data_IF_478107702507
#
_entry.id   IF_478107702507
#
_cell.length_a   1.000
_cell.length_b   1.000
_cell.length_c   1.000
_cell.angle_alpha   90.00
_cell.angle_beta   90.00
_cell.angle_gamma   90.00
#
_symmetry.space_group_name_H-M   'P 1'
#
loop_
_entity.id
_entity.type
_entity.pdbx_description
1 polymer ?
#
# COMPACT_ATOMS: atom_id res chain seq x y z
N UNK A 1 -12.58 -13.66 -12.64
CA UNK A 1 -12.24 -13.44 -11.87
C UNK A 1 -13.06 -11.64 -12.10
N UNK A 2 -13.34 -11.05 -11.03
CA UNK A 2 -13.66 -9.96 -11.16
C UNK A 2 -12.91 -8.64 -10.72
N UNK A 3 -13.17 -8.01 -11.24
CA UNK A 3 -11.95 -6.73 -11.65
C UNK A 3 -12.27 -5.56 -10.14
N UNK A 4 -11.44 -5.83 -8.97
CA UNK A 4 -11.27 -5.11 -8.17
C UNK A 4 -12.03 -3.73 -8.10
N UNK A 5 -11.43 -2.71 -9.16
CA UNK A 5 -11.84 -1.53 -9.16
C UNK A 5 -12.63 -1.51 -10.62
N UNK A 6 -13.44 -1.03 -11.10
CA UNK A 6 -14.52 -0.77 -12.36
C UNK A 6 -14.05 0.16 -13.35
N UNK A 7 -13.15 1.17 -12.64
CA UNK A 7 -13.05 2.16 -13.38
C UNK A 7 -11.59 3.23 -12.66
N UNK A 8 -10.96 4.45 -13.29
CA UNK A 8 -10.42 5.15 -12.46
C UNK A 8 -11.08 5.81 -11.77
N UNK A 9 -12.55 6.39 -11.77
CA UNK A 9 -13.11 6.87 -10.58
C UNK A 9 -13.01 6.57 -9.44
N UNK A 10 -12.89 5.01 -9.06
CA UNK A 10 -12.95 4.03 -7.82
C UNK A 10 -11.52 4.22 -7.42
N UNK A 11 -10.11 4.65 -7.84
CA UNK A 11 -9.43 4.50 -7.14
C UNK A 11 -9.08 6.23 -7.24
N UNK A 12 -9.37 6.92 -7.94
CA UNK A 12 -9.07 8.70 -7.42
C UNK A 12 -9.79 8.54 -5.92
N UNK A 13 -11.19 7.78 -6.34
CA UNK A 13 -11.81 7.66 -4.75
C UNK A 13 -11.14 7.60 -3.65
N UNK A 14 -10.35 6.41 -3.56
CA UNK A 14 -9.40 6.27 -2.69
C UNK A 14 -8.19 7.24 -2.03
N UNK A 15 -7.51 7.41 -3.73
CA UNK A 15 -7.13 8.29 -3.18
C UNK A 15 -7.22 9.64 -2.44
N UNK A 16 -7.63 10.15 -3.11
CA UNK A 16 -8.63 11.36 -2.58
C UNK A 16 -9.06 11.66 -0.87
N UNK A 17 -9.83 10.04 -0.89
CA UNK A 17 -10.66 10.19 0.53
C UNK A 17 -9.03 9.60 1.84
N UNK A 18 -7.97 9.23 0.95
CA UNK A 18 -7.38 8.83 2.07
C UNK A 18 -6.73 10.44 2.53
N UNK A 19 -6.41 10.97 1.56
CA UNK A 19 -6.11 12.35 1.99
C UNK A 19 -6.60 13.14 2.88
N UNK A 20 -7.93 13.38 2.47
CA UNK A 20 -9.07 13.74 3.49
C UNK A 20 -9.34 12.94 4.57
N UNK A 21 -8.70 11.63 4.66
CA UNK A 21 -9.59 11.25 6.18
C UNK A 21 -11.30 10.80 5.98
N UNK A 22 -11.31 10.78 4.93
CA UNK A 22 -13.05 10.66 4.49
C UNK A 22 -13.28 9.09 4.36
N UNK A 23 -12.28 7.90 3.92
CA UNK A 23 -12.96 6.99 3.48
C UNK A 23 -13.73 6.20 4.94
N UNK A 24 -14.03 5.18 5.01
CA UNK A 24 -14.74 4.64 5.90
C UNK A 24 -13.58 3.28 6.29
N UNK A 25 -14.09 2.73 7.19
CA UNK A 25 -12.95 1.71 7.37
C UNK A 25 -12.96 0.49 6.40
N UNK A 26 -13.91 0.39 6.13
CA UNK A 26 -14.53 -0.51 4.98
C UNK A 26 -13.51 -0.67 4.15
N UNK A 27 -13.30 0.69 3.56
CA UNK A 27 -12.88 0.93 2.26
C UNK A 27 -11.70 1.12 2.01
N UNK A 28 -10.74 0.85 3.14
CA UNK A 28 -9.59 0.81 3.17
C UNK A 28 -8.75 -0.74 3.23
N UNK A 29 -9.11 -1.61 1.94
CA UNK A 29 -8.94 -3.01 1.93
C UNK A 29 -7.34 -3.07 1.36
N UNK A 30 -7.18 -3.90 1.91
CA UNK A 30 -5.57 -4.66 0.87
C UNK A 30 -5.33 -4.23 -0.38
N UNK A 31 -6.66 -3.82 -1.06
CA UNK A 31 -6.37 -3.72 -2.61
C UNK A 31 -6.64 -2.42 -2.34
N UNK A 32 -7.07 -1.53 -1.66
CA UNK A 32 -7.03 -0.04 -1.73
C UNK A 32 -5.68 0.50 -0.91
N UNK A 33 -4.98 -0.25 -0.70
CA UNK A 33 -3.73 0.62 0.22
C UNK A 33 -2.71 0.36 -1.47
N UNK A 34 -3.07 -0.82 -2.26
CA UNK A 34 -1.91 -0.56 -3.58
C UNK A 34 -2.69 0.57 -4.29
N UNK A 35 -4.03 1.00 -4.25
CA UNK A 35 -4.50 1.66 -5.36
C UNK A 35 -4.15 3.47 -4.71
N UNK A 36 -4.14 3.30 -3.35
CA UNK A 36 -3.77 4.50 -2.94
C UNK A 36 -2.45 5.11 -3.32
N UNK A 37 -1.52 3.83 -3.19
CA UNK A 37 -0.16 3.59 -3.69
C UNK A 37 0.04 4.80 -5.22
N UNK A 38 -0.39 3.57 -6.03
CA UNK A 38 -0.17 4.06 -7.35
C UNK A 38 -1.32 5.11 -7.68
N UNK A 39 -1.90 5.61 -7.02
CA UNK A 39 -2.72 7.36 -7.49
C UNK A 39 -1.80 8.02 -6.73
N UNK A 40 -1.16 7.93 -5.97
CA UNK A 40 0.02 8.78 -6.01
C UNK A 40 0.93 9.07 -6.67
N UNK A 41 1.02 7.84 -7.07
CA UNK A 41 2.66 7.82 -8.15
C UNK A 41 1.83 8.68 -9.61
N UNK A 42 0.74 8.12 -10.13
CA UNK A 42 0.11 8.92 -11.11
C UNK A 42 -0.09 10.15 -11.14
N UNK A 43 -0.88 11.13 -9.85
CA UNK A 43 -1.77 11.88 -9.97
C UNK A 43 -1.16 13.16 -8.90
N UNK A 44 -0.34 12.27 -8.04
CA UNK A 44 0.45 13.18 -6.86
C UNK A 44 1.77 13.24 -7.36
N UNK A 45 2.36 13.92 -8.52
CA UNK A 45 3.91 13.83 -8.70
C UNK A 45 4.75 14.67 -7.62
N UNK A 46 4.06 15.57 -6.77
CA UNK A 46 4.50 16.67 -6.12
C UNK A 46 4.97 16.41 -4.70
N UNK A 47 4.50 15.15 -4.51
CA UNK A 47 5.18 13.75 -3.75
C UNK A 47 5.49 12.94 -3.27
N UNK A 48 6.39 12.48 -2.65
CA UNK A 48 7.00 11.38 -2.72
C UNK A 48 6.74 10.20 -1.95
N UNK A 49 6.13 9.60 -2.32
CA UNK A 49 5.05 8.26 -1.70
C UNK A 49 5.59 7.63 -0.52
N UNK A 50 6.78 7.42 -0.57
CA UNK A 50 7.58 6.45 0.59
C UNK A 50 7.66 7.49 2.06
N UNK A 51 7.81 8.97 1.58
CA UNK A 51 7.96 10.34 2.13
C UNK A 51 6.38 10.30 2.87
N UNK A 52 5.46 10.11 1.80
CA UNK A 52 3.85 11.28 1.98
C UNK A 52 3.04 9.93 2.78
N UNK A 53 3.46 8.73 2.14
CA UNK A 53 1.82 7.62 3.06
C UNK A 53 2.27 7.37 4.13
N UNK A 54 3.63 7.10 4.67
CA UNK A 54 3.30 6.99 6.22
C UNK A 54 1.97 7.93 7.29
N UNK A 55 2.55 9.40 7.26
CA UNK A 55 1.66 10.05 7.50
C UNK A 55 0.06 10.33 7.44
N UNK A 56 -0.09 9.54 5.79
CA UNK A 56 -1.74 9.74 5.39
C UNK A 56 -2.12 8.34 5.85
N UNK A 57 -1.51 7.67 6.18
CA UNK A 57 -2.32 5.97 6.62
C UNK A 57 -2.22 6.41 8.16
N UNK A 58 -1.29 7.13 9.31
CA UNK A 58 -1.25 7.37 10.46
C UNK A 58 -2.42 8.49 10.71
N UNK A 59 -2.95 8.91 9.70
CA UNK A 59 -4.12 9.97 10.13
C UNK A 59 -5.09 9.43 10.25
N UNK A 60 -5.21 8.52 8.80
CA UNK A 60 -6.53 7.64 8.56
C UNK A 60 -6.48 6.78 9.51
N UNK A 61 -5.75 5.97 10.15
CA UNK A 61 -6.10 4.93 11.03
C UNK A 61 -6.55 6.25 12.28
N UNK A 62 -6.33 7.03 12.67
CA UNK A 62 -6.98 7.66 13.79
C UNK A 62 -8.45 8.64 13.56
N UNK A 63 -9.13 8.82 12.14
CA UNK A 63 -10.28 9.64 11.80
C UNK A 63 -10.75 8.18 11.94
N UNK A 64 -10.68 6.83 11.99
CA UNK A 64 -11.41 6.30 11.95
C UNK A 64 -11.75 5.20 13.64
N UNK A 65 -10.83 5.87 14.47
CA UNK A 65 -10.37 5.73 15.61
C UNK A 65 -9.74 4.67 16.33
N UNK A 66 -8.44 4.50 15.28
CA UNK A 66 -7.66 3.01 15.48
C UNK A 66 -6.38 4.20 16.14
N UNK A 67 -5.72 3.34 16.27
CA UNK A 67 -4.29 3.49 17.34
C UNK A 67 -3.23 3.01 16.58
N UNK A 68 -1.91 3.89 16.80
CA UNK A 68 -0.76 3.96 16.04
C UNK A 68 0.13 3.54 17.04
N UNK A 69 0.46 2.36 17.43
CA UNK A 69 1.46 1.56 18.59
C UNK A 69 2.40 1.03 18.02
N UNK A 70 3.13 0.60 19.15
CA UNK A 70 4.12 -0.29 18.91
C UNK A 70 3.53 -1.75 18.52
N UNK A 71 2.60 -1.91 18.66
CA UNK A 71 1.42 -3.76 18.45
C UNK A 71 0.19 -3.05 17.97
N UNK A 72 0.61 -1.97 17.02
CA UNK A 72 -0.83 -1.89 16.12
C UNK A 72 -1.02 -1.04 15.32
N UNK A 73 -1.50 -0.95 14.02
CA UNK A 73 -1.77 0.79 13.20
C UNK A 73 -1.01 0.46 12.39
N UNK A 74 -0.45 1.49 12.28
CA UNK A 74 1.33 1.83 11.05
C UNK A 74 1.89 0.82 11.45
N UNK A 75 2.24 0.65 10.48
CA UNK A 75 4.03 -0.55 10.16
C UNK A 75 4.85 -0.60 9.02
N UNK A 76 5.82 0.39 9.57
CA UNK A 76 7.11 1.23 8.48
C UNK A 76 7.49 0.23 7.52
N UNK A 77 7.82 -1.15 7.94
CA UNK A 77 8.44 -1.95 6.74
C UNK A 77 7.55 -2.92 5.59
N UNK A 78 6.36 -3.24 6.59
CA UNK A 78 5.00 -3.53 5.10
C UNK A 78 4.88 -2.41 4.06
N UNK A 79 4.59 -1.12 4.77
CA UNK A 79 4.36 0.24 3.98
C UNK A 79 5.40 0.12 2.81
N UNK A 80 6.37 0.40 3.35
CA UNK A 80 7.52 0.33 2.47
C UNK A 80 7.71 -0.52 1.43
N UNK A 81 7.95 -1.57 1.45
CA UNK A 81 7.78 -2.96 0.78
C UNK A 81 6.78 -2.59 -0.16
N UNK A 82 5.81 -2.52 0.46
CA UNK A 82 4.45 -2.46 -0.56
C UNK A 82 4.52 -1.16 -1.46
N UNK A 83 5.11 -0.38 -1.17
CA UNK A 83 5.05 0.68 -2.42
C UNK A 83 6.53 0.70 -3.27
N UNK A 84 7.58 -0.77 -2.54
CA UNK A 84 8.46 -0.76 -3.39
C UNK A 84 8.07 -1.80 -5.05
N UNK A 85 7.13 -2.43 -4.46
CA UNK A 85 5.89 -3.55 -5.06
C UNK A 85 5.18 -2.97 -6.05
N UNK A 86 4.69 -1.70 -5.95
CA UNK A 86 3.79 -0.66 -6.63
C UNK A 86 4.25 -0.39 -7.21
N UNK A 87 5.48 -0.06 -6.92
CA UNK A 87 6.30 1.03 -8.31
C UNK A 87 6.64 0.31 -9.55
N UNK A 88 7.35 -1.25 -8.76
CA UNK A 88 7.88 -1.97 -9.98
C UNK A 88 6.21 -2.06 -11.27
N UNK A 89 5.37 -2.56 -10.48
CA UNK A 89 4.31 -2.69 -11.32
C UNK A 89 4.08 -1.38 -11.85
N UNK A 90 4.05 0.07 -11.49
CA UNK A 90 4.01 1.55 -11.99
C UNK A 90 4.71 1.57 -13.28
N UNK A 91 5.73 1.08 -13.17
CA UNK A 91 6.95 1.14 -13.97
C UNK A 91 6.75 0.27 -14.67
N UNK A 92 6.24 -0.68 -15.02
CA UNK A 92 6.05 -2.05 -15.66
C UNK A 92 5.14 -2.00 -16.92
N UNK A 93 4.19 -0.66 -16.56
CA UNK A 93 3.16 -0.59 -17.24
C UNK A 93 3.35 0.64 -18.51
N UNK A 94 2.89 0.93 -19.60
CA UNK A 94 2.44 1.66 -20.55
C UNK A 94 2.17 3.29 -19.56
N UNK A 95 2.94 4.50 -20.13
CA UNK A 95 2.15 5.63 -19.12
C UNK A 95 0.38 5.87 -19.07
N UNK A 96 0.38 5.20 -20.54
CA UNK A 96 -0.91 5.61 -20.51
C UNK A 96 -2.24 4.57 -20.21
N UNK A 97 -1.26 3.89 -19.70
CA UNK A 97 -2.75 2.70 -19.09
C UNK A 97 -3.83 3.03 -17.61
N UNK A 98 -4.36 2.97 -17.58
CA UNK A 98 -5.03 3.29 -16.53
C UNK A 98 -4.77 3.16 -14.80
N UNK A 99 -4.51 3.30 -14.19
CA UNK A 99 -4.37 2.93 -12.51
C UNK A 99 -5.07 1.67 -12.14
N UNK A 100 -6.57 1.83 -12.02
CA UNK A 100 -7.09 0.90 -11.95
C UNK A 100 -6.47 -0.63 -12.46
N UNK A 101 -6.18 -0.45 -13.87
CA UNK A 101 -5.63 -1.67 -14.55
C UNK A 101 -5.19 -2.00 -13.25
N UNK A 102 -3.86 -1.08 -13.55
CA UNK A 102 -2.67 -1.75 -12.90
C UNK A 102 -2.77 -2.11 -11.33
N UNK A 103 -3.74 -1.63 -10.35
CA UNK A 103 -4.09 -2.41 -9.28
C UNK A 103 -4.73 -3.57 -9.78
N UNK A 104 -5.78 -3.73 -10.44
CA UNK A 104 -6.51 -5.13 -10.88
C UNK A 104 -5.06 -6.31 -11.09
N UNK A 105 -4.24 -5.72 -12.18
CA UNK A 105 -3.35 -6.87 -12.92
C UNK A 105 -2.87 -7.38 -11.11
N UNK A 106 -1.96 -6.29 -10.24
CA UNK A 106 -1.60 -7.14 -9.22
C UNK A 106 -2.23 -7.44 -8.06
N UNK A 107 -3.74 -7.54 -8.50
CA UNK A 107 -4.89 -8.41 -7.70
C UNK A 107 -4.68 -9.53 -8.13
N UNK A 108 -3.79 -9.68 -9.46
CA UNK A 108 -4.08 -10.89 -10.07
C UNK A 108 -3.56 -12.45 -9.76
N UNK A 109 -2.61 -11.34 -8.73
CA UNK A 109 -0.85 -12.25 -8.61
C UNK A 109 -0.64 -12.65 -7.18
N UNK A 110 0.28 -12.99 -6.53
CA UNK A 110 0.30 -13.33 -5.00
C UNK A 110 0.19 -12.32 -3.96
N UNK A 111 0.32 -10.95 -4.53
CA UNK A 111 0.21 -9.39 -3.90
C UNK A 111 -1.14 -9.40 -3.71
N UNK A 112 -2.15 -10.38 -4.49
CA UNK A 112 -3.64 -10.05 -3.61
C UNK A 112 -3.51 -10.69 -2.32
N UNK A 113 -2.53 -11.51 -1.95
CA UNK A 113 -2.42 -12.23 -0.28
C UNK A 113 -1.77 -10.98 0.86
N UNK A 114 -2.47 -10.34 1.59
CA UNK A 114 -1.79 -9.82 2.40
C UNK A 114 -1.17 -9.96 3.52
N UNK A 115 -0.43 -11.34 3.08
CA UNK A 115 0.42 -12.17 4.01
C UNK A 115 1.60 -12.24 2.69
N UNK A 116 1.68 -11.80 1.71
CA UNK A 116 2.61 -11.62 0.54
C UNK A 116 4.52 -11.77 1.24
N UNK A 117 4.53 -10.71 2.14
CA UNK A 117 5.92 -10.75 2.50
C UNK A 117 6.03 -11.36 3.58
N UNK A 118 5.50 -12.75 3.67
CA UNK A 118 5.82 -13.70 4.72
C UNK A 118 6.89 -14.69 3.70
N UNK A 119 7.07 -14.07 2.49
CA UNK A 119 8.07 -15.10 1.59
C UNK A 119 9.36 -14.44 1.82
N UNK A 120 9.46 -13.13 1.88
CA UNK A 120 10.40 -12.66 2.09
C UNK A 120 11.01 -12.11 3.71
N UNK A 121 10.29 -11.90 4.80
CA UNK A 121 10.92 -11.71 5.86
C UNK A 121 10.12 -13.15 6.92
N UNK A 122 11.14 -13.82 7.98
CA UNK A 122 10.20 -14.48 8.88
C UNK A 122 9.08 -13.81 9.53
N UNK A 123 8.09 -14.36 10.08
CA UNK A 123 6.73 -13.53 10.79
C UNK A 123 7.52 -13.46 12.03
N UNK A 124 8.41 -13.32 12.99
CA UNK A 124 8.90 -12.83 14.02
C UNK A 124 9.57 -11.43 13.75
N UNK A 125 10.26 -11.85 12.65
CA UNK A 125 11.13 -10.45 12.39
C UNK A 125 10.18 -9.43 11.63
N UNK A 126 8.74 -9.63 10.93
CA UNK A 126 8.38 -8.83 10.61
C UNK A 126 7.15 -8.02 11.13
N UNK A 127 6.74 -8.92 12.33
CA UNK A 127 5.65 -8.56 13.25
C UNK A 127 6.66 -7.68 14.43
N UNK A 128 8.11 -7.66 15.04
CA UNK A 128 8.61 -6.82 15.82
C UNK A 128 8.22 -5.72 15.62
N UNK A 129 8.67 -5.21 16.91
CA UNK A 129 8.51 -3.71 16.96
C UNK A 129 9.42 -2.83 16.52
N UNK A 130 10.74 -3.25 16.13
CA UNK A 130 11.65 -2.67 15.18
C UNK A 130 11.27 -2.41 13.77
N UNK A 131 10.81 -3.52 13.26
CA UNK A 131 10.27 -3.41 11.43
C UNK A 131 8.64 -2.77 11.50
N UNK A 132 8.31 -2.60 12.49
CA UNK A 132 7.46 -1.41 12.60
C UNK A 132 7.37 -0.11 12.84
N UNK A 133 8.37 0.50 13.47
CA UNK A 133 8.99 1.28 13.97
C UNK A 133 9.82 2.25 12.60
N UNK A 134 10.43 1.27 11.78
CA UNK A 134 11.64 1.24 11.04
C UNK A 134 11.63 0.13 10.09
N UNK A 135 12.40 -0.02 8.58
CA UNK A 135 12.40 -0.33 7.56
C UNK A 135 13.63 -1.50 8.07
N UNK A 136 13.25 -2.69 8.34
CA UNK A 136 13.82 -4.06 8.41
C UNK A 136 14.36 -4.65 7.35
N UNK A 137 15.74 -4.98 7.13
CA UNK A 137 16.43 -5.68 6.03
C UNK A 137 15.25 -7.18 5.73
N UNK A 138 14.64 -7.78 4.76
CA UNK A 138 14.05 -9.26 4.20
C UNK A 138 15.34 -10.33 5.17
N UNK A 139 15.13 -11.19 6.06
CA UNK A 139 15.61 -12.25 6.86
C UNK A 139 15.55 -13.25 5.61
N UNK A 140 14.68 -13.74 4.95
CA UNK A 140 14.49 -15.13 4.10
C UNK A 140 14.72 -15.17 3.11
N UNK A 141 14.44 -13.79 2.48
CA UNK A 141 14.86 -13.83 0.62
C UNK A 141 14.97 -12.26 0.00
N UNK A 142 16.00 -11.85 -0.77
CA UNK A 142 15.97 -10.23 -1.01
C UNK A 142 14.69 -10.10 -1.74
N UNK A 143 14.14 -9.11 -1.51
CA UNK A 143 13.14 -8.76 -2.65
C UNK A 143 13.73 -8.73 -3.91
N UNK A 144 12.59 -8.78 -5.11
CA UNK A 144 13.00 -8.77 -6.71
C UNK A 144 12.49 -7.02 -7.11
N UNK A 145 12.56 -6.35 -6.17
CA UNK A 145 12.13 -5.23 -6.91
C UNK A 145 12.58 -4.09 -6.13
#
# INVERSE_FOLDING_TARGET
MTAMFASEADVIHIGEGLMACSLTKEEWTHAAHFAAALWLMRYRTDLQPSAAMPGLIRAFNESVGGVNSDTAGYHETITQASLRAARGAFDSFPADVPVYRIVNALMGTNFANPNWLLEYWSRDRLMSVDARRAWLEPDLKALPF
#
